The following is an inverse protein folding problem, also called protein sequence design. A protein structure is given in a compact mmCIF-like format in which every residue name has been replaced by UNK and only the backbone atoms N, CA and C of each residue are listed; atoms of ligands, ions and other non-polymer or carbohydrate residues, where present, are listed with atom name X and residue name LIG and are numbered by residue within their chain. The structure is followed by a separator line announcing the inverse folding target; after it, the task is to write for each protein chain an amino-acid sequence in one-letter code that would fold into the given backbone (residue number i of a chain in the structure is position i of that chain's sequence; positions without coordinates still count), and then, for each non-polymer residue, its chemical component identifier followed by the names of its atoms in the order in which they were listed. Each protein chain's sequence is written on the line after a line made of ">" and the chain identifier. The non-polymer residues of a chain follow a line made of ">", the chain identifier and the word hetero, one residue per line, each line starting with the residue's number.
data_IF_943542438418
#
_entry.id   IF_943542438418
#
_cell.length_a   1.000
_cell.length_b   1.000
_cell.length_c   1.000
_cell.angle_alpha   90.00
_cell.angle_beta   90.00
_cell.angle_gamma   90.00
#
_symmetry.space_group_name_H-M   'P 1'
#
loop_
_entity.id
_entity.type
_entity.pdbx_description
1 polymer ?
#
# COMPACT_ATOMS: atom_id res chain seq x y z
N UNK A 1 6.09 13.44 -4.20
CA UNK A 1 6.25 14.55 -5.21
C UNK A 1 4.79 14.11 -5.86
N UNK A 2 4.31 15.17 -6.56
CA UNK A 2 2.99 15.06 -7.63
C UNK A 2 3.17 15.80 -8.99
N UNK A 3 3.10 15.26 -10.12
CA UNK A 3 3.28 15.36 -11.32
C UNK A 3 1.91 15.46 -12.06
N UNK A 4 1.13 16.66 -12.75
CA UNK A 4 0.71 17.37 -13.59
C UNK A 4 0.92 16.02 -14.99
N UNK A 5 -0.49 15.36 -14.99
CA UNK A 5 -0.50 14.33 -16.20
C UNK A 5 0.41 14.88 -17.39
N UNK A 6 -0.29 16.26 -18.24
CA UNK A 6 0.35 16.59 -19.11
C UNK A 6 1.76 16.91 -19.50
N UNK A 7 2.40 16.92 -18.03
CA UNK A 7 4.15 17.09 -18.16
C UNK A 7 4.56 15.98 -18.32
N UNK A 8 4.09 14.69 -18.04
CA UNK A 8 4.53 13.02 -18.71
C UNK A 8 4.76 13.47 -20.49
N UNK A 9 5.63 13.47 -20.95
CA UNK A 9 6.06 13.53 -22.17
C UNK A 9 5.16 12.23 -22.82
N UNK A 10 4.36 12.35 -24.29
CA UNK A 10 3.81 11.09 -24.81
C UNK A 10 4.84 10.17 -25.26
N UNK A 11 4.67 9.15 -25.21
CA UNK A 11 6.00 7.69 -26.17
C UNK A 11 5.14 6.95 -27.16
N UNK A 12 5.42 6.49 -27.93
CA UNK A 12 5.16 5.59 -28.44
C UNK A 12 4.90 4.16 -28.01
N UNK A 13 4.91 2.87 -27.96
CA UNK A 13 4.48 1.63 -27.44
C UNK A 13 6.24 0.99 -27.51
N UNK A 14 6.96 1.69 -28.35
CA UNK A 14 8.35 0.92 -28.64
C UNK A 14 9.45 1.75 -28.31
N UNK A 15 8.80 3.17 -27.48
CA UNK A 15 10.20 3.99 -26.97
C UNK A 15 10.12 3.44 -25.52
N UNK A 16 11.95 3.51 -25.59
CA UNK A 16 12.40 3.41 -24.13
C UNK A 16 11.71 4.10 -22.74
N UNK A 17 11.15 5.16 -23.40
CA UNK A 17 10.67 5.93 -21.92
C UNK A 17 11.41 6.65 -21.44
N UNK A 18 11.24 7.88 -20.83
CA UNK A 18 11.94 8.84 -19.56
C UNK A 18 12.18 7.90 -18.03
N UNK A 19 13.17 8.19 -17.74
CA UNK A 19 13.41 8.03 -16.55
C UNK A 19 12.69 8.73 -15.23
N UNK A 20 11.72 8.51 -14.28
CA UNK A 20 11.12 9.86 -13.56
C UNK A 20 11.82 10.33 -12.77
N UNK A 21 13.21 9.91 -12.74
CA UNK A 21 14.41 10.69 -11.55
C UNK A 21 14.56 12.03 -12.67
N UNK A 22 14.38 12.01 -13.62
CA UNK A 22 14.61 13.17 -14.60
C UNK A 22 13.04 14.24 -14.55
N UNK A 23 12.42 13.89 -13.46
CA UNK A 23 10.93 14.55 -14.01
C UNK A 23 10.68 14.80 -12.55
N UNK A 24 11.28 14.08 -11.69
CA UNK A 24 11.12 14.54 -9.87
C UNK A 24 12.79 15.19 -9.57
N UNK A 25 12.31 16.09 -8.55
CA UNK A 25 13.35 16.13 -7.63
C UNK A 25 13.82 15.23 -6.48
N UNK A 26 14.46 14.12 -6.95
CA UNK A 26 14.66 12.75 -6.02
C UNK A 26 16.15 12.94 -5.86
N UNK A 27 16.32 13.09 -4.17
CA UNK A 27 18.09 12.51 -3.81
C UNK A 27 18.52 10.98 -4.14
N UNK A 28 19.73 11.09 -4.28
CA UNK A 28 20.49 10.20 -4.92
C UNK A 28 20.18 8.65 -3.96
N UNK A 29 19.62 9.04 -2.88
CA UNK A 29 19.04 7.49 -2.32
C UNK A 29 17.66 6.99 -2.16
N UNK A 30 16.78 8.42 -2.60
CA UNK A 30 15.51 7.88 -3.06
C UNK A 30 14.73 7.31 -4.28
N UNK A 31 13.75 6.29 -3.86
CA UNK A 31 13.40 5.66 -4.86
C UNK A 31 11.67 5.80 -5.08
N UNK A 32 11.09 6.01 -6.11
CA UNK A 32 9.63 5.20 -6.14
C UNK A 32 9.06 4.80 -5.87
N UNK A 33 8.35 4.18 -4.88
CA UNK A 33 7.69 2.79 -4.10
C UNK A 33 6.03 2.46 -4.50
N UNK A 34 5.48 3.71 -5.38
CA UNK A 34 4.26 3.85 -5.88
C UNK A 34 3.63 4.66 -6.99
N UNK A 35 2.96 5.12 -7.44
CA UNK A 35 2.16 6.16 -8.54
C UNK A 35 0.59 6.19 -8.10
N UNK A 36 0.36 6.81 -7.50
CA UNK A 36 -0.88 7.24 -7.59
C UNK A 36 -1.64 8.66 -8.43
N UNK A 37 -2.95 7.61 -9.32
CA UNK A 37 -3.49 8.84 -10.10
C UNK A 37 -4.12 9.41 -9.28
N UNK A 38 -4.36 10.70 -9.34
CA UNK A 38 -5.79 11.68 -8.18
C UNK A 38 -6.26 12.77 -9.45
N UNK A 39 -7.62 12.57 -9.58
CA UNK A 39 -8.17 13.47 -10.05
C UNK A 39 -8.37 14.95 -9.62
N UNK A 40 -8.42 15.13 -8.39
CA UNK A 40 -8.91 16.17 -7.30
C UNK A 40 -8.28 15.92 -5.93
N UNK A 41 -8.30 16.92 -5.52
CA UNK A 41 -7.65 16.88 -3.77
C UNK A 41 -9.00 16.92 -2.92
N UNK A 42 -9.61 15.73 -2.72
CA UNK A 42 -10.83 15.87 -1.90
C UNK A 42 -10.65 15.77 -0.18
N UNK A 43 -11.71 16.36 0.17
CA UNK A 43 -11.41 16.24 1.69
C UNK A 43 -12.09 15.24 2.52
N UNK A 44 -12.94 14.76 1.39
CA UNK A 44 -13.50 13.02 1.62
C UNK A 44 -12.56 12.01 1.42
N UNK A 45 -11.49 12.10 0.66
CA UNK A 45 -10.62 10.90 0.61
C UNK A 45 -9.18 11.07 1.10
N UNK A 46 -8.81 10.00 1.32
CA UNK A 46 -7.78 9.87 2.07
C UNK A 46 -6.71 9.05 0.95
N UNK A 47 -5.11 9.62 1.61
CA UNK A 47 -3.91 8.55 1.00
C UNK A 47 -3.81 7.62 2.18
N UNK A 48 -4.17 6.24 2.15
CA UNK A 48 -3.88 5.20 3.27
C UNK A 48 -2.02 4.27 2.53
N UNK A 49 -1.28 4.47 3.90
CA UNK A 49 0.02 3.73 3.46
C UNK A 49 0.25 3.04 4.39
N UNK A 50 0.94 2.11 3.99
CA UNK A 50 1.59 1.07 4.62
C UNK A 50 2.98 0.68 4.56
N UNK A 51 3.83 0.32 5.45
CA UNK A 51 5.41 0.73 5.50
C UNK A 51 5.46 -1.31 6.25
N UNK A 52 6.71 -1.40 5.27
CA UNK A 52 7.78 -2.71 5.47
C UNK A 52 7.31 -3.52 6.94
N UNK A 53 7.56 -2.58 8.27
CA UNK A 53 7.36 -3.18 9.63
C UNK A 53 5.90 -2.95 9.93
N UNK A 54 5.11 -3.33 9.02
CA UNK A 54 3.58 -3.17 9.09
C UNK A 54 2.69 -2.25 10.04
N UNK A 55 3.61 -0.79 9.91
CA UNK A 55 2.79 0.55 10.09
C UNK A 55 1.81 0.84 9.32
N UNK A 56 1.00 1.19 9.03
CA UNK A 56 0.02 1.82 8.69
C UNK A 56 -0.47 3.59 9.33
N UNK A 57 -1.20 4.20 8.09
CA UNK A 57 -0.85 5.60 8.15
C UNK A 57 -2.34 6.00 7.15
N UNK A 58 -3.28 6.74 7.81
CA UNK A 58 -4.28 7.25 7.01
C UNK A 58 -4.38 8.96 6.80
N UNK A 59 -4.29 9.53 6.15
CA UNK A 59 -4.29 11.13 5.78
C UNK A 59 -4.76 11.74 4.59
N UNK A 60 -5.70 12.61 5.02
CA UNK A 60 -6.48 13.56 3.97
C UNK A 60 -5.68 14.00 2.82
N UNK A 61 -6.70 13.76 1.76
CA UNK A 61 -5.95 13.88 0.14
C UNK A 61 -6.00 15.27 -0.02
N UNK A 62 -6.50 16.09 0.75
CA UNK A 62 -6.48 17.77 0.31
C UNK A 62 -5.37 18.41 1.15
N UNK A 63 -4.60 17.66 2.65
CA UNK A 63 -3.51 18.04 2.74
C UNK A 63 -2.08 17.86 1.83
N UNK A 64 -2.59 17.17 0.37
CA UNK A 64 -1.39 17.26 -0.20
C UNK A 64 -1.23 18.32 -1.69
N UNK A 65 -2.34 18.98 -1.82
CA UNK A 65 -3.15 19.81 -2.94
C UNK A 65 -2.11 20.94 -3.43
N UNK A 66 -1.22 20.94 -2.00
CA UNK A 66 0.47 21.51 -2.40
C UNK A 66 1.32 21.63 -3.42
N UNK A 67 2.03 21.97 -4.47
CA UNK A 67 2.68 21.41 -5.17
C UNK A 67 4.03 22.00 -4.68
N UNK A 68 5.16 21.60 -4.57
CA UNK A 68 6.23 21.72 -4.15
C UNK A 68 7.58 20.72 -4.49
N UNK A 69 8.44 21.63 -4.95
CA UNK A 69 9.46 21.38 -5.80
C UNK A 69 10.48 20.09 -5.07
N UNK A 70 10.47 20.08 -3.68
CA UNK A 70 11.17 19.40 -3.08
C UNK A 70 10.60 18.39 -2.38
N UNK A 71 8.93 18.02 -3.11
CA UNK A 71 8.30 17.03 -2.67
C UNK A 71 6.99 17.51 -1.57
N UNK A 72 6.52 16.58 -0.65
CA UNK A 72 5.89 16.99 0.31
C UNK A 72 5.93 15.86 1.39
N UNK A 73 6.65 15.91 2.60
CA UNK A 73 6.84 14.80 3.47
C UNK A 73 5.23 13.95 3.87
N UNK A 74 5.01 13.10 3.35
CA UNK A 74 3.83 11.99 4.03
C UNK A 74 3.65 11.49 5.11
N UNK A 75 4.85 10.97 5.33
CA UNK A 75 4.97 10.14 6.47
C UNK A 75 6.38 10.05 7.03
N UNK A 76 6.51 9.79 8.35
CA UNK A 76 8.02 10.01 9.13
C UNK A 76 7.86 8.14 9.54
N UNK A 77 9.36 7.95 8.35
CA UNK A 77 9.73 6.28 8.33
C UNK A 77 10.70 6.42 9.87
N UNK A 78 10.64 5.05 10.40
CA UNK A 78 11.76 4.49 10.97
C UNK A 78 12.44 3.85 10.71
N UNK A 79 13.70 3.63 11.50
CA UNK A 79 15.12 3.62 10.60
C UNK A 79 14.79 2.25 9.91
N UNK A 80 15.53 1.69 8.90
CA UNK A 80 15.15 0.84 8.05
C UNK A 80 13.79 0.54 7.77
N UNK A 81 12.60 1.29 7.86
CA UNK A 81 11.60 1.00 7.27
C UNK A 81 11.36 1.69 6.46
N UNK A 82 10.32 1.11 5.46
CA UNK A 82 10.33 1.42 3.81
C UNK A 82 8.77 1.40 3.28
N UNK A 83 8.36 2.33 3.38
CA UNK A 83 6.71 2.17 2.19
C UNK A 83 7.14 1.35 1.31
N UNK A 84 5.92 0.16 1.36
CA UNK A 84 5.72 -0.68 0.91
C UNK A 84 3.87 -0.57 -0.40
N UNK A 85 2.94 0.10 -0.10
CA UNK A 85 2.07 0.44 -0.60
C UNK A 85 1.25 1.89 -0.33
N UNK A 86 0.70 2.15 -1.40
CA UNK A 86 -0.21 3.65 -1.10
C UNK A 86 -1.59 3.25 -1.49
N UNK A 87 -2.66 3.63 -1.24
CA UNK A 87 -3.80 3.35 -1.67
C UNK A 87 -5.06 4.93 -1.43
N UNK A 88 -5.75 5.03 -2.94
CA UNK A 88 -6.98 6.38 -2.53
C UNK A 88 -7.47 5.23 -1.52
N UNK A 89 -8.30 5.91 -0.36
CA UNK A 89 -10.07 5.55 0.27
C UNK A 89 -10.98 6.49 0.19
N UNK A 90 -11.95 6.22 0.66
CA UNK A 90 -13.01 6.72 0.87
C UNK A 90 -13.52 7.27 2.44
N UNK A 91 -12.21 6.30 3.10
CA UNK A 91 -12.36 6.67 4.60
C UNK A 91 -12.73 4.91 5.40
N UNK A 92 -13.90 4.31 4.34
CA UNK A 92 -15.16 3.02 5.28
C UNK A 92 -14.07 1.90 4.37
N UNK A 93 -13.28 1.98 3.81
CA UNK A 93 -12.86 0.31 2.87
C UNK A 93 -12.47 -0.29 3.94
N UNK A 94 -12.30 -1.60 3.28
CA UNK A 94 -11.55 -2.95 3.94
C UNK A 94 -10.35 -2.32 3.65
N UNK A 95 -9.29 -2.80 4.60
CA UNK A 95 -8.08 -2.77 3.93
C UNK A 95 -7.28 -4.73 4.53
N UNK A 96 -6.37 -5.03 3.37
CA UNK A 96 -6.02 -5.93 3.62
C UNK A 96 -4.15 -5.51 3.46
N UNK A 97 -3.47 -6.72 4.66
CA UNK A 97 -2.24 -6.36 4.93
C UNK A 97 -1.33 -7.67 4.60
N UNK A 98 -1.00 -8.42 3.71
CA UNK A 98 -0.10 -9.35 3.78
C UNK A 98 1.08 -9.92 3.95
N UNK A 99 1.80 -10.50 4.76
CA UNK A 99 3.21 -10.60 5.52
C UNK A 99 3.68 -11.63 4.47
N UNK A 100 4.91 -11.31 4.31
CA UNK A 100 6.00 -12.50 3.79
C UNK A 100 5.72 -13.74 4.47
N UNK A 101 5.38 -13.91 5.66
CA UNK A 101 5.15 -15.24 6.27
C UNK A 101 3.56 -15.80 5.65
N UNK A 102 3.23 -15.22 4.82
CA UNK A 102 1.74 -15.85 4.11
C UNK A 102 0.75 -15.72 4.88
N UNK A 103 0.82 -14.66 6.01
CA UNK A 103 -0.48 -14.05 6.76
C UNK A 103 -0.92 -12.95 6.52
N UNK A 104 -2.41 -13.37 6.43
CA UNK A 104 -3.25 -11.55 5.81
C UNK A 104 -4.13 -11.47 6.72
N UNK A 105 -3.82 -9.47 7.18
CA UNK A 105 -5.04 -9.05 7.93
C UNK A 105 -6.07 -8.48 7.43
N UNK A 106 -7.60 -8.64 7.65
CA UNK A 106 -8.48 -7.76 6.80
C UNK A 106 -9.26 -7.11 8.51
N UNK A 107 -9.03 -5.73 7.73
CA UNK A 107 -10.11 -4.91 8.93
C UNK A 107 -10.61 -3.64 8.03
N UNK A 108 -11.25 -3.10 8.74
CA UNK A 108 -12.30 -1.63 8.16
C UNK A 108 -11.33 -0.55 8.37
N UNK A 109 -10.72 0.03 7.48
CA UNK A 109 -9.73 1.98 7.42
C UNK A 109 -10.19 2.45 8.88
N UNK A 110 -11.34 2.17 9.20
CA UNK A 110 -12.09 3.57 10.31
C UNK A 110 -11.25 3.16 11.56
N UNK A 111 -10.67 2.07 11.28
CA UNK A 111 -9.79 1.57 13.00
C UNK A 111 -8.19 1.95 12.47
N UNK A 112 -7.73 3.23 11.75
CA UNK A 112 -7.24 4.08 11.43
C UNK A 112 -7.65 5.08 11.50
N UNK A 113 -7.33 6.41 12.62
CA UNK A 113 -8.00 7.42 12.96
C UNK A 113 -7.07 8.54 11.39
N UNK A 114 -7.85 9.55 10.92
CA UNK A 114 -7.26 9.96 10.07
C UNK A 114 -6.17 11.01 10.80
N UNK A 115 -4.32 10.99 10.32
CA UNK A 115 -3.59 11.34 10.97
C UNK A 115 -2.73 12.80 10.01
N UNK A 116 -2.18 13.46 10.29
CA UNK A 116 -1.34 14.97 10.16
C UNK A 116 0.03 13.73 9.06
N UNK A 117 0.28 14.92 8.52
CA UNK A 117 1.02 14.11 7.19
C UNK A 117 2.55 14.21 7.77
N UNK A 118 3.03 14.24 8.45
CA UNK A 118 4.34 14.06 9.48
C UNK A 118 4.38 13.14 10.85
N UNK A 119 2.97 12.55 10.93
CA UNK A 119 2.94 11.31 11.70
C UNK A 119 3.27 9.96 11.41
N UNK A 120 4.19 9.21 12.04
CA UNK A 120 4.57 8.03 12.13
C UNK A 120 3.55 6.52 11.68
N UNK A 121 2.28 6.95 12.13
CA UNK A 121 1.22 6.27 12.25
C UNK A 121 1.11 5.15 13.10
N UNK A 122 0.18 4.17 13.26
CA UNK A 122 -0.60 3.10 13.51
C UNK A 122 0.16 1.80 13.34
N UNK A 123 -0.20 0.77 14.35
CA UNK A 123 0.32 -0.70 13.41
C UNK A 123 -0.67 -1.22 13.29
N UNK A 124 -0.50 -1.74 12.15
CA UNK A 124 -1.75 -1.80 10.93
C UNK A 124 -1.83 -3.72 11.64
N UNK A 125 -0.89 -4.50 11.76
CA UNK A 125 -0.10 -5.77 11.65
C UNK A 125 0.70 -6.18 12.64
N UNK A 126 0.61 -7.26 13.28
CA UNK A 126 2.05 -7.74 13.94
C UNK A 126 2.61 -8.63 13.08
N UNK A 127 3.92 -8.21 12.72
CA UNK A 127 4.86 -8.87 12.51
C UNK A 127 5.79 -9.64 13.41
N UNK A 128 6.48 -10.77 13.37
CA UNK A 128 7.24 -11.70 13.82
C UNK A 128 9.26 -10.70 13.83
N UNK A 129 9.90 -11.58 14.01
CA UNK A 129 11.05 -11.16 13.71
C UNK A 129 11.31 -11.66 12.50
N UNK A 130 12.20 -11.01 11.67
CA UNK A 130 12.43 -11.38 10.05
C UNK A 130 11.26 -11.48 9.00
N UNK A 131 9.82 -11.36 9.72
CA UNK A 131 8.35 -11.33 8.75
C UNK A 131 8.62 -9.56 8.67
N UNK A 132 8.20 -9.19 7.20
CA UNK A 132 8.12 -8.33 6.76
C UNK A 132 6.73 -8.12 5.78
N UNK A 133 5.75 -7.46 5.70
CA UNK A 133 5.35 -6.79 4.83
C UNK A 133 5.10 -6.68 3.77
N UNK A 134 4.48 -7.26 2.86
CA UNK A 134 4.88 -7.50 1.38
C UNK A 134 3.59 -6.42 0.45
N UNK A 135 2.41 -6.79 1.33
CA UNK A 135 1.76 -6.09 0.26
C UNK A 135 0.37 -5.28 0.85
N UNK A 136 0.18 -3.90 0.16
CA UNK A 136 -1.19 -3.60 0.70
C UNK A 136 -1.91 -3.50 -0.39
N UNK A 137 -3.60 -3.82 0.15
CA UNK A 137 -4.78 -3.92 -1.14
C UNK A 137 -5.80 -3.07 -0.10
N UNK A 138 -6.72 -3.01 -1.09
CA UNK A 138 -8.08 -2.45 -0.60
C UNK A 138 -9.30 -3.26 -1.28
N UNK A 139 -9.83 -3.48 -0.07
CA UNK A 139 -10.73 -5.03 -0.23
C UNK A 139 -11.83 -4.36 -1.38
N UNK A 140 -12.05 -5.19 -2.01
CA UNK A 140 -13.26 -5.57 -3.50
C UNK A 140 -14.29 -6.67 -3.43
N UNK A 141 -15.27 -6.43 -2.30
CA UNK A 141 -15.98 -8.05 -2.21
C UNK A 141 -16.32 -8.89 -3.29
N UNK A 142 -16.85 -7.94 -4.45
CA UNK A 142 -16.23 -8.75 -5.96
C UNK A 142 -15.58 -9.54 -6.68
N UNK A 143 -14.39 -8.80 -5.97
CA UNK A 143 -13.04 -10.00 -6.33
C UNK A 143 -12.54 -10.60 -5.29
N UNK A 144 -11.62 -11.61 -5.84
CA UNK A 144 -10.61 -12.68 -5.14
C UNK A 144 -9.25 -12.09 -5.12
N UNK A 145 -8.42 -12.28 -4.20
CA UNK A 145 -7.46 -12.04 -3.94
C UNK A 145 -6.54 -13.20 -4.18
N UNK A 146 -5.78 -12.88 -5.01
CA UNK A 146 -4.54 -13.90 -5.67
C UNK A 146 -3.26 -14.14 -4.75
N UNK A 147 -2.93 -15.34 -3.97
CA UNK A 147 -1.36 -15.37 -3.23
C UNK A 147 -0.58 -16.24 -4.56
N UNK A 148 0.54 -15.95 -4.62
CA UNK A 148 1.65 -16.69 -5.39
C UNK A 148 2.82 -16.56 -4.45
N UNK A 149 3.38 -18.12 -4.27
CA UNK A 149 4.79 -17.96 -3.96
C UNK A 149 5.80 -17.69 -4.52
N UNK A 150 7.03 -17.69 -4.42
CA UNK A 150 8.20 -17.80 -4.68
C UNK A 150 8.68 -18.53 -5.29
N UNK A 151 8.37 -20.43 -5.33
CA UNK A 151 7.92 -21.34 -5.79
C UNK A 151 6.71 -21.60 -7.25
N UNK A 152 6.29 -20.26 -7.08
CA UNK A 152 5.16 -20.62 -8.17
C UNK A 152 3.85 -20.92 -7.73
N UNK A 153 3.49 -21.69 -6.92
CA UNK A 153 2.18 -21.71 -6.39
C UNK A 153 1.47 -20.66 -6.25
N UNK A 154 0.45 -20.69 -6.79
CA UNK A 154 -0.79 -19.85 -6.32
C UNK A 154 -2.22 -20.25 -6.23
N UNK A 155 -3.06 -19.31 -5.26
CA UNK A 155 -4.26 -19.88 -4.98
C UNK A 155 -5.24 -18.52 -5.09
N UNK A 156 -6.43 -18.77 -5.43
CA UNK A 156 -7.11 -17.56 -5.67
C UNK A 156 -8.01 -18.06 -4.55
N UNK A 157 -8.70 -16.84 -3.63
CA UNK A 157 -9.49 -16.77 -2.23
C UNK A 157 -10.10 -15.75 -2.33
N UNK A 158 -11.79 -16.04 -1.62
CA UNK A 158 -12.63 -15.25 -1.99
C UNK A 158 -12.56 -13.98 -0.79
N UNK A 159 -12.76 -12.22 -1.30
CA UNK A 159 -12.26 -11.60 0.20
C UNK A 159 -13.41 -12.55 1.71
N UNK A 160 -14.52 -12.68 1.43
CA UNK A 160 -15.28 -13.19 2.54
C UNK A 160 -14.30 -14.44 2.96
N UNK A 161 -13.49 -15.28 3.02
CA UNK A 161 -12.95 -15.75 3.32
C UNK A 161 -11.96 -15.56 4.16
N UNK A 162 -11.25 -13.98 4.09
CA UNK A 162 -11.30 -13.91 5.39
C UNK A 162 -12.03 -12.63 6.47
N UNK A 163 -11.76 -13.57 7.76
CA UNK A 163 -12.66 -12.54 8.73
C UNK A 163 -11.77 -11.59 9.17
N UNK A 164 -12.94 -10.11 8.99
CA UNK A 164 -12.53 -8.89 9.36
C UNK A 164 -12.46 -9.32 10.55
N UNK A 165 -11.33 -8.58 11.39
CA UNK A 165 -10.52 -8.43 12.29
C UNK A 165 -10.64 -7.25 12.99
N UNK A 166 -9.88 -6.74 14.18
CA UNK A 166 -9.22 -5.27 14.32
C UNK A 166 -7.79 -5.22 14.05
N UNK A 167 -7.30 -4.17 13.25
CA UNK A 167 -5.62 -3.53 13.54
C UNK A 167 -4.84 -4.24 13.89
N UNK A 168 -3.69 -4.47 13.79
CA UNK A 168 -2.71 -4.89 14.67
C UNK A 168 -2.18 -6.40 15.80
N UNK A 169 -3.22 -6.94 14.98
CA UNK A 169 -3.59 -8.59 14.93
C UNK A 169 -2.07 -9.03 14.41
N UNK A 170 -2.11 -10.95 14.02
CA UNK A 170 -0.58 -11.84 13.33
C UNK A 170 -1.76 -11.71 12.84
N UNK A 171 -3.14 -11.65 11.62
CA UNK A 171 -3.75 -11.83 10.61
C UNK A 171 -3.50 -13.72 10.46
N UNK A 172 -4.29 -13.92 9.62
CA UNK A 172 -4.95 -15.17 9.33
C UNK A 172 -3.90 -15.97 8.55
N UNK A 173 -3.76 -16.98 8.45
CA UNK A 173 -2.99 -17.60 7.62
C UNK A 173 -3.90 -17.88 6.24
N UNK A 174 -3.17 -16.80 4.70
CA UNK A 174 -4.08 -16.76 3.48
C UNK A 174 -3.17 -17.88 2.63
N UNK A 175 -2.81 -19.14 3.33
CA UNK A 175 -3.22 -20.44 2.16
C UNK A 175 -2.78 -21.36 3.85
N UNK A 176 -3.27 -22.13 3.84
CA UNK A 176 -3.98 -23.56 4.45
C UNK A 176 -3.48 -24.54 3.09
N UNK A 177 -2.75 -25.34 3.38
CA UNK A 177 -2.49 -26.25 2.64
C UNK A 177 -1.87 -26.05 0.50
N UNK A 178 -1.25 -25.24 0.73
CA UNK A 178 -0.96 -26.02 -0.82
C UNK A 178 -0.15 -27.37 -0.84
N UNK A 179 -1.36 -28.05 -0.69
CA UNK A 179 -0.85 -29.68 -1.36
C UNK A 179 -1.76 -29.77 -2.44
N UNK A 180 -0.56 -30.03 -3.46
CA UNK A 180 -0.49 -31.01 -4.92
C UNK A 180 -2.09 -31.62 -4.61
N UNK A 181 -3.03 -31.63 -5.64
CA UNK A 181 -3.68 -32.60 -5.81
C UNK A 181 -3.34 -33.72 -5.69
N UNK A 182 -3.67 -34.68 -5.26
CA UNK A 182 -2.91 -36.42 -5.22
C UNK A 182 -3.31 -36.75 -6.84
N UNK A 183 -3.43 -37.53 -7.58
CA UNK A 183 -3.63 -37.61 -8.77
C UNK A 183 -4.38 -39.20 -8.55
#
# INVERSE_FOLDING_TARGET
>A
FWLKVYEIPVASRTSKGRPLVNMLNLDDDESVSDILPVSEFSENEYIFMATKKGTTKKTNLSLFSKKYKSGIKAINLDEDDKLIGTAITSGEEEILLASSAGKLIRFNESHVRPMGRTARGVRGIRLKKDEKLISLMVGDPSKTILCVSENGFGKKTKLDDFPSHNRGGQGAVSYTHLTLPTT
#
